data_IF_062203261176
#
_entry.id   IF_062203261176
#
_cell.length_a   1.000
_cell.length_b   1.000
_cell.length_c   1.000
_cell.angle_alpha   90.00
_cell.angle_beta   90.00
_cell.angle_gamma   90.00
#
_symmetry.space_group_name_H-M   'P 1'
#
loop_
_entity.id
_entity.type
_entity.pdbx_description
1 polymer ?
#
# COMPACT_ATOMS: atom_id res chain seq x y z
N UNK A 1 49.09 -22.29 -88.49
CA UNK A 1 47.63 -22.41 -88.71
C UNK A 1 47.30 -21.08 -88.25
N UNK A 2 46.86 -20.03 -88.95
CA UNK A 2 45.99 -19.10 -89.21
C UNK A 2 44.47 -19.06 -89.16
N UNK A 3 43.71 -18.04 -89.07
CA UNK A 3 44.10 -16.62 -89.93
C UNK A 3 43.27 -15.30 -88.81
N UNK A 4 44.04 -14.31 -88.78
CA UNK A 4 43.79 -13.77 -89.61
C UNK A 4 42.29 -12.89 -89.20
N UNK A 5 41.86 -11.30 -88.64
CA UNK A 5 41.10 -10.56 -88.77
C UNK A 5 39.89 -10.18 -89.89
N UNK A 6 38.80 -10.25 -89.80
CA UNK A 6 38.10 -8.97 -90.66
C UNK A 6 37.30 -8.14 -89.75
N UNK A 7 37.34 -6.63 -89.58
CA UNK A 7 36.08 -5.69 -89.60
C UNK A 7 35.46 -6.04 -90.58
N UNK A 8 34.00 -5.82 -90.72
CA UNK A 8 33.27 -4.99 -91.56
C UNK A 8 31.36 -5.37 -90.58
N UNK A 9 30.98 -4.26 -90.27
CA UNK A 9 29.60 -3.59 -90.95
C UNK A 9 28.30 -4.63 -90.63
N UNK A 10 27.70 -3.93 -89.33
CA UNK A 10 25.95 -3.42 -90.12
C UNK A 10 25.22 -4.33 -90.63
N UNK A 11 24.26 -4.60 -89.79
CA UNK A 11 22.43 -5.08 -90.51
C UNK A 11 21.85 -4.36 -89.09
N UNK A 12 21.28 -3.14 -89.77
CA UNK A 12 20.30 -2.73 -88.71
C UNK A 12 18.81 -3.05 -90.04
N UNK A 13 17.88 -3.74 -89.22
CA UNK A 13 16.67 -3.34 -89.39
C UNK A 13 15.78 -3.58 -87.91
N UNK A 14 15.55 -2.69 -87.58
CA UNK A 14 13.98 -3.39 -86.50
C UNK A 14 13.18 -2.93 -87.35
N UNK A 15 11.88 -3.65 -87.21
CA UNK A 15 11.40 -3.95 -85.48
C UNK A 15 9.76 -4.81 -85.62
N UNK A 16 9.44 -5.45 -84.43
CA UNK A 16 8.03 -5.20 -84.01
C UNK A 16 7.63 -5.68 -82.60
N UNK A 17 6.59 -4.81 -81.95
CA UNK A 17 7.10 -4.80 -80.56
C UNK A 17 6.05 -6.14 -80.39
N UNK A 18 6.16 -6.91 -78.77
CA UNK A 18 5.29 -7.87 -77.99
C UNK A 18 5.51 -8.31 -76.79
N UNK A 19 4.48 -7.19 -75.91
CA UNK A 19 5.14 -7.04 -74.54
C UNK A 19 4.95 -8.37 -73.95
N UNK A 20 5.66 -8.67 -73.16
CA UNK A 20 5.52 -9.72 -72.15
C UNK A 20 4.94 -9.01 -70.60
N UNK A 21 3.62 -9.79 -70.22
CA UNK A 21 3.14 -9.50 -68.70
C UNK A 21 4.44 -9.97 -67.87
N UNK A 22 4.54 -8.58 -66.86
CA UNK A 22 5.33 -8.55 -65.99
C UNK A 22 4.09 -8.71 -64.48
N UNK A 23 3.59 -9.50 -63.60
CA UNK A 23 3.59 -9.34 -62.38
C UNK A 23 3.54 -8.17 -62.01
N UNK A 24 2.78 -7.01 -61.51
CA UNK A 24 3.10 -5.86 -61.17
C UNK A 24 2.90 -5.75 -60.02
N UNK A 25 4.34 -5.85 -59.05
CA UNK A 25 4.51 -6.03 -57.73
C UNK A 25 3.78 -4.93 -57.20
N UNK A 26 2.59 -5.02 -56.48
CA UNK A 26 2.13 -3.83 -55.45
C UNK A 26 2.92 -4.09 -54.69
N UNK A 27 3.72 -3.03 -53.76
CA UNK A 27 3.97 -2.61 -52.64
C UNK A 27 3.25 -2.83 -51.24
N UNK A 28 3.60 -4.10 -50.62
CA UNK A 28 2.52 -4.51 -49.37
C UNK A 28 2.89 -3.78 -48.33
N UNK A 29 1.72 -2.45 -48.61
CA UNK A 29 2.41 -1.27 -47.80
C UNK A 29 1.30 -2.10 -46.28
N UNK A 30 2.52 -2.07 -45.13
CA UNK A 30 2.10 -2.57 -43.73
C UNK A 30 0.98 -3.70 -43.91
N UNK A 31 1.32 -4.68 -43.48
CA UNK A 31 0.86 -6.44 -42.64
C UNK A 31 -0.38 -5.76 -42.35
N UNK A 32 -0.22 -4.80 -41.27
CA UNK A 32 -1.37 -4.92 -40.43
C UNK A 32 -2.08 -3.62 -40.60
N UNK A 33 -2.30 -3.33 -41.75
CA UNK A 33 -3.32 -2.36 -42.40
C UNK A 33 -4.34 -2.58 -42.78
N UNK A 34 -5.30 -2.35 -42.25
CA UNK A 34 -7.17 -2.56 -42.30
C UNK A 34 -7.48 -2.29 -43.57
N UNK A 35 -7.37 -2.62 -44.98
CA UNK A 35 -7.76 -2.14 -46.08
C UNK A 35 -8.57 -3.28 -46.52
N UNK A 36 -9.43 -3.02 -47.22
CA UNK A 36 -10.36 -3.73 -48.27
C UNK A 36 -9.51 -4.79 -48.52
N UNK A 37 -8.56 -4.50 -49.46
CA UNK A 37 -7.20 -5.02 -49.85
C UNK A 37 -7.15 -6.36 -49.50
N UNK A 38 -6.19 -6.12 -47.92
CA UNK A 38 -5.68 -6.87 -46.75
C UNK A 38 -6.90 -7.95 -46.45
N UNK A 39 -8.05 -8.02 -46.53
CA UNK A 39 -9.24 -8.71 -45.97
C UNK A 39 -9.34 -9.80 -46.70
N UNK A 40 -9.56 -9.24 -48.31
CA UNK A 40 -9.39 -10.10 -49.48
C UNK A 40 -8.57 -11.20 -48.93
N UNK A 41 -6.92 -10.73 -48.71
CA UNK A 41 -6.32 -11.81 -49.16
C UNK A 41 -6.12 -12.91 -47.70
N UNK A 42 -6.69 -11.84 -46.14
CA UNK A 42 -7.02 -12.92 -45.25
C UNK A 42 -7.71 -14.54 -45.98
N UNK A 43 -8.45 -13.86 -45.86
CA UNK A 43 -9.68 -14.70 -46.87
C UNK A 43 -9.36 -16.08 -48.16
N UNK A 44 -8.33 -15.12 -48.81
CA UNK A 44 -7.64 -16.11 -49.67
C UNK A 44 -6.42 -16.79 -49.31
N UNK A 45 -6.54 -16.68 -48.15
CA UNK A 45 -5.46 -17.41 -47.78
C UNK A 45 -3.93 -17.20 -47.89
N UNK A 46 -3.66 -16.08 -48.16
CA UNK A 46 -2.03 -15.41 -48.63
C UNK A 46 -1.18 -15.01 -47.60
N UNK A 47 -2.37 -14.58 -46.49
CA UNK A 47 -1.94 -13.55 -45.38
C UNK A 47 -2.79 -14.26 -43.98
N UNK A 48 -1.54 -14.60 -43.10
CA UNK A 48 -2.34 -15.02 -41.77
C UNK A 48 -3.52 -14.07 -40.88
N UNK A 49 -4.75 -15.00 -40.14
CA UNK A 49 -5.76 -13.99 -39.61
C UNK A 49 -5.07 -13.27 -38.77
N UNK A 50 -5.68 -12.42 -38.47
CA UNK A 50 -5.40 -11.07 -37.10
C UNK A 50 -5.35 -12.04 -35.93
N UNK A 51 -4.94 -12.10 -34.89
CA UNK A 51 -5.15 -12.87 -33.36
C UNK A 51 -6.15 -11.76 -32.72
N UNK A 52 -7.23 -12.53 -32.50
CA UNK A 52 -8.76 -12.07 -31.95
C UNK A 52 -8.15 -10.61 -31.31
N UNK A 53 -9.33 -9.25 -30.93
CA UNK A 53 -8.72 -8.22 -29.97
C UNK A 53 -9.25 -8.96 -29.24
N UNK A 54 -8.27 -8.23 -27.87
CA UNK A 54 -8.59 -8.60 -26.67
C UNK A 54 -9.66 -7.59 -25.64
N UNK A 55 -10.33 -6.82 -26.71
CA UNK A 55 -11.15 -5.94 -26.07
C UNK A 55 -12.46 -6.37 -25.71
N UNK A 56 -12.79 -7.93 -25.77
CA UNK A 56 -14.02 -8.72 -24.63
C UNK A 56 -13.51 -8.88 -23.36
N UNK A 57 -12.12 -9.51 -23.58
CA UNK A 57 -11.50 -9.66 -21.96
C UNK A 57 -11.11 -8.29 -21.01
N UNK A 58 -10.77 -7.24 -21.83
CA UNK A 58 -10.47 -5.89 -21.36
C UNK A 58 -11.85 -5.12 -20.73
N UNK A 59 -12.51 -5.31 -21.59
CA UNK A 59 -13.75 -5.17 -21.05
C UNK A 59 -15.01 -5.55 -19.60
N UNK A 60 -15.00 -6.81 -19.68
CA UNK A 60 -15.17 -7.62 -18.73
C UNK A 60 -14.44 -7.29 -17.33
N UNK A 61 -12.78 -7.26 -17.73
CA UNK A 61 -12.27 -6.43 -16.59
C UNK A 61 -12.77 -5.72 -15.75
N UNK A 62 -12.82 -4.62 -16.91
CA UNK A 62 -13.20 -3.17 -16.64
C UNK A 62 -14.58 -3.16 -15.94
N UNK A 63 -15.38 -4.11 -15.87
CA UNK A 63 -17.13 -4.35 -15.69
C UNK A 63 -16.75 -5.00 -14.12
N UNK A 64 -15.89 -6.06 -14.35
CA UNK A 64 -15.77 -6.53 -12.79
C UNK A 64 -14.73 -5.30 -11.79
N UNK A 65 -14.10 -4.82 -12.26
CA UNK A 65 -13.30 -3.49 -11.24
C UNK A 65 -14.58 -2.61 -11.31
N UNK A 66 -14.98 -2.42 -11.51
CA UNK A 66 -16.63 -1.32 -11.67
C UNK A 66 -17.29 -1.61 -10.50
N UNK A 67 -17.91 -3.02 -10.26
CA UNK A 67 -18.62 -4.00 -9.57
C UNK A 67 -18.01 -3.88 -8.13
N UNK A 68 -16.53 -4.06 -8.38
CA UNK A 68 -15.67 -4.46 -6.90
C UNK A 68 -15.13 -3.25 -6.45
N UNK A 69 -15.15 -1.80 -7.04
CA UNK A 69 -14.98 -0.49 -6.62
C UNK A 69 -16.46 -0.35 -5.90
N UNK A 70 -17.51 -0.28 -6.57
CA UNK A 70 -18.50 -0.39 -6.13
C UNK A 70 -19.04 -1.31 -4.80
N UNK A 71 -18.82 -2.22 -4.14
CA UNK A 71 -18.78 -3.12 -3.27
C UNK A 71 -17.76 -2.70 -2.20
N UNK A 72 -16.43 -2.04 -2.68
CA UNK A 72 -15.53 -1.83 -1.53
C UNK A 72 -15.82 -0.27 -1.67
N UNK A 73 -16.56 0.62 -2.33
CA UNK A 73 -16.73 1.93 -2.02
C UNK A 73 -16.53 2.33 0.03
N UNK A 74 -17.20 1.11 0.41
CA UNK A 74 -17.36 1.73 1.84
C UNK A 74 -16.56 1.05 2.86
N UNK A 75 -15.46 0.13 2.12
CA UNK A 75 -14.34 -0.42 3.23
C UNK A 75 -13.62 1.26 3.72
N UNK A 76 -13.06 1.06 4.83
CA UNK A 76 -12.47 2.17 5.68
C UNK A 76 -13.54 2.74 5.99
N UNK A 77 -14.93 3.44 5.78
CA UNK A 77 -15.09 4.21 6.56
C UNK A 77 -15.69 3.90 8.03
N UNK A 78 -16.24 4.82 8.81
CA UNK A 78 -16.43 4.68 10.45
C UNK A 78 -18.03 4.60 10.21
N UNK A 79 -18.63 4.56 11.35
CA UNK A 79 -19.58 4.63 11.93
C UNK A 79 -20.67 5.90 11.56
N UNK A 80 -20.00 7.14 11.82
CA UNK A 80 -20.36 8.40 11.87
C UNK A 80 -20.20 8.93 9.95
N UNK A 81 -19.32 8.49 9.20
CA UNK A 81 -19.16 8.48 7.74
C UNK A 81 -20.67 7.20 7.06
N UNK A 82 -20.73 6.35 7.53
CA UNK A 82 -21.58 5.71 7.09
C UNK A 82 -22.83 6.43 7.38
N UNK A 83 -23.35 7.10 8.41
CA UNK A 83 -24.50 7.71 8.65
C UNK A 83 -24.75 9.19 7.77
N UNK A 84 -23.81 9.68 7.54
CA UNK A 84 -23.88 10.25 6.45
C UNK A 84 -24.36 9.91 4.63
N UNK A 85 -24.32 9.14 4.78
CA UNK A 85 -24.56 8.20 3.38
C UNK A 85 -25.66 7.57 3.56
N UNK A 86 -26.57 7.60 4.33
CA UNK A 86 -27.70 6.76 4.74
C UNK A 86 -29.31 7.53 4.02
N UNK A 87 -28.93 8.76 3.53
CA UNK A 87 -29.76 9.47 2.34
C UNK A 87 -29.58 9.00 1.12
N UNK A 88 -27.93 8.39 0.60
CA UNK A 88 -27.70 7.89 -0.58
C UNK A 88 -27.48 6.42 -1.34
N UNK A 89 -28.04 5.86 -0.56
CA UNK A 89 -27.49 4.88 -0.32
C UNK A 89 -28.86 3.72 -0.11
N UNK A 90 -28.85 2.51 -0.27
CA UNK A 90 -30.06 1.70 0.14
C UNK A 90 -29.58 0.94 1.40
N UNK A 91 -30.75 0.96 2.64
CA UNK A 91 -30.80 0.87 3.83
C UNK A 91 -30.70 -0.64 3.94
N UNK A 92 -31.01 -1.85 3.41
CA UNK A 92 -30.19 -3.07 3.17
C UNK A 92 -29.23 -3.25 2.99
N UNK A 93 -28.54 -2.28 2.41
CA UNK A 93 -26.72 -2.03 2.01
C UNK A 93 -25.92 -1.67 2.89
N UNK A 94 -26.66 -1.11 3.71
CA UNK A 94 -25.89 0.15 4.70
C UNK A 94 -26.33 -0.96 5.93
N UNK A 95 -27.24 -1.64 6.42
CA UNK A 95 -27.16 -2.48 7.55
C UNK A 95 -26.72 -3.80 7.05
N UNK A 96 -26.17 -4.16 6.22
CA UNK A 96 -25.30 -5.41 6.00
C UNK A 96 -23.52 -4.70 6.88
N UNK A 97 -23.46 -3.56 6.15
CA UNK A 97 -22.02 -3.34 6.09
C UNK A 97 -22.08 -2.75 7.67
N UNK A 98 -23.15 -1.68 8.23
CA UNK A 98 -23.36 -1.89 9.65
C UNK A 98 -22.65 -2.79 10.76
N UNK A 99 -23.36 -4.16 10.27
CA UNK A 99 -23.34 -5.36 10.82
C UNK A 99 -21.77 -5.89 10.86
N UNK A 100 -21.43 -5.80 9.82
CA UNK A 100 -19.86 -6.29 9.12
C UNK A 100 -18.82 -5.35 10.40
N UNK A 101 -19.02 -4.28 10.21
CA UNK A 101 -17.96 -3.32 10.98
C UNK A 101 -18.44 -3.26 12.01
N UNK A 102 -19.70 -3.22 12.78
CA UNK A 102 -20.10 -3.75 14.32
C UNK A 102 -18.80 -5.12 14.73
N UNK A 103 -19.22 -6.23 13.95
CA UNK A 103 -18.48 -7.38 14.21
C UNK A 103 -16.95 -7.02 14.00
N UNK A 104 -16.34 -6.62 13.26
CA UNK A 104 -14.80 -5.96 13.45
C UNK A 104 -14.65 -5.51 14.45
N UNK A 105 -15.13 -4.45 14.77
CA UNK A 105 -14.71 -3.29 16.17
C UNK A 105 -14.62 -4.76 17.30
N UNK A 106 -15.80 -5.32 17.54
CA UNK A 106 -16.27 -6.44 18.63
C UNK A 106 -14.81 -7.28 19.05
N UNK A 107 -14.62 -7.74 17.56
CA UNK A 107 -13.59 -8.69 17.61
C UNK A 107 -12.02 -7.72 17.96
N UNK A 108 -11.88 -6.74 17.53
CA UNK A 108 -10.69 -5.94 17.70
C UNK A 108 -10.33 -5.79 19.10
N UNK A 109 -11.85 -4.92 19.80
CA UNK A 109 -11.82 -4.98 21.11
C UNK A 109 -11.79 -5.95 22.23
N UNK A 110 -12.35 -7.35 21.82
CA UNK A 110 -12.31 -8.44 22.48
C UNK A 110 -10.65 -8.62 22.48
N UNK A 111 -9.79 -8.80 20.99
CA UNK A 111 -8.53 -9.01 21.20
C UNK A 111 -7.59 -7.78 21.77
N UNK A 112 -7.87 -6.71 22.28
CA UNK A 112 -7.24 -5.73 22.69
C UNK A 112 -6.88 -5.74 24.48
N UNK A 113 -6.07 -6.77 24.45
CA UNK A 113 -6.04 -7.02 26.13
C UNK A 113 -4.18 -6.63 26.26
N UNK A 114 -3.62 -5.79 25.26
CA UNK A 114 -2.06 -5.41 25.91
C UNK A 114 -2.01 -3.76 25.84
N UNK A 115 -2.44 -2.91 25.49
CA UNK A 115 -2.60 -1.85 25.40
C UNK A 115 -1.80 -1.05 26.17
N UNK A 116 -0.48 -1.48 26.12
CA UNK A 116 0.60 -0.76 27.16
C UNK A 116 2.24 -1.70 26.42
N UNK A 117 3.26 -0.94 27.02
CA UNK A 117 4.55 -1.19 26.28
C UNK A 117 4.84 -2.19 27.86
N UNK A 118 5.47 -3.43 27.68
CA UNK A 118 6.11 -4.73 28.37
C UNK A 118 7.62 -4.77 28.42
N UNK A 119 8.10 -4.22 29.42
CA UNK A 119 9.83 -4.19 29.21
C UNK A 119 9.99 -5.89 29.47
N UNK A 120 10.90 -6.39 28.33
CA UNK A 120 11.67 -7.57 28.92
C UNK A 120 12.45 -7.94 29.57
N UNK A 121 12.85 -9.41 30.01
CA UNK A 121 13.81 -9.46 30.59
C UNK A 121 14.37 -10.69 29.69
N UNK A 122 15.68 -11.51 29.62
CA UNK A 122 16.14 -12.81 28.90
C UNK A 122 15.48 -13.72 29.49
N UNK A 123 14.62 -14.41 30.75
CA UNK A 123 14.49 -15.78 30.63
C UNK A 123 12.95 -15.62 30.35
N UNK A 124 12.58 -14.16 30.41
CA UNK A 124 10.83 -14.51 29.62
C UNK A 124 10.30 -14.13 28.68
N UNK A 125 11.80 -14.01 27.47
CA UNK A 125 11.71 -13.75 26.35
C UNK A 125 10.77 -14.87 25.46
N UNK A 126 10.86 -16.20 25.70
CA UNK A 126 10.30 -17.31 25.00
C UNK A 126 8.64 -17.44 25.63
N UNK A 127 8.39 -17.08 26.37
CA UNK A 127 7.08 -16.81 26.63
C UNK A 127 6.36 -16.09 26.73
N UNK A 128 7.44 -14.40 27.00
CA UNK A 128 6.06 -13.07 26.37
C UNK A 128 6.61 -13.19 24.50
N UNK A 129 7.43 -13.37 23.64
CA UNK A 129 7.66 -13.01 22.78
C UNK A 129 7.15 -14.83 21.72
N UNK A 130 8.03 -15.57 22.03
CA UNK A 130 7.59 -16.40 20.58
C UNK A 130 6.17 -17.18 21.42
N UNK A 131 5.91 -17.92 22.32
CA UNK A 131 4.05 -18.51 22.46
C UNK A 131 3.25 -17.53 22.88
N UNK A 132 3.77 -16.02 23.17
CA UNK A 132 2.49 -15.18 22.66
C UNK A 132 1.97 -15.09 21.01
N UNK A 133 3.67 -15.26 20.22
CA UNK A 133 3.00 -14.87 19.39
C UNK A 133 2.33 -15.26 18.37
N UNK A 134 1.89 -16.67 18.68
CA UNK A 134 0.92 -17.64 18.22
C UNK A 134 -0.54 -17.33 18.23
N UNK A 135 -1.03 -16.34 19.29
CA UNK A 135 -2.17 -15.97 19.32
C UNK A 135 -2.17 -14.41 18.54
N UNK A 136 -1.33 -13.65 18.98
CA UNK A 136 -1.26 -12.61 18.42
C UNK A 136 0.22 -11.72 17.43
N UNK A 137 0.10 -10.83 16.77
CA UNK A 137 1.44 -10.40 16.92
C UNK A 137 2.32 -9.89 17.64
N UNK A 138 3.53 -9.64 18.15
CA UNK A 138 4.49 -9.76 19.07
C UNK A 138 5.27 -8.62 18.28
N UNK A 139 5.78 -7.19 19.02
CA UNK A 139 6.41 -6.39 18.29
C UNK A 139 7.53 -6.13 19.80
N UNK A 140 8.77 -6.74 19.26
CA UNK A 140 10.01 -6.78 20.41
C UNK A 140 11.12 -5.09 19.35
N UNK A 141 11.23 -3.95 20.42
CA UNK A 141 12.12 -3.36 20.26
C UNK A 141 12.81 -2.99 21.36
N UNK A 142 13.90 -3.46 20.28
CA UNK A 142 15.62 -3.56 21.17
C UNK A 142 16.46 -2.35 20.96
N UNK A 143 16.31 -1.53 22.38
CA UNK A 143 16.89 -0.30 22.72
C UNK A 143 18.72 -0.37 22.68
N UNK A 144 19.38 0.77 22.10
CA UNK A 144 20.62 1.09 22.92
C UNK A 144 20.90 1.13 24.05
N UNK A 145 21.85 0.07 24.56
CA UNK A 145 22.28 0.11 26.10
C UNK A 145 22.98 1.37 26.92
N UNK A 146 23.76 2.07 26.07
CA UNK A 146 24.40 3.26 26.19
C UNK A 146 23.14 4.55 26.73
N UNK A 147 22.12 4.60 26.11
CA UNK A 147 20.93 5.55 26.28
C UNK A 147 21.28 7.03 25.74
N UNK A 148 22.57 7.14 24.82
CA UNK A 148 22.50 8.23 23.82
C UNK A 148 22.07 8.11 22.63
N UNK A 149 21.58 6.99 21.97
CA UNK A 149 21.18 7.00 20.57
C UNK A 149 19.77 7.79 20.77
N UNK A 150 19.52 8.89 19.73
CA UNK A 150 18.11 9.36 19.79
C UNK A 150 17.23 8.72 19.03
N UNK A 151 17.27 7.84 18.18
CA UNK A 151 16.94 7.14 17.19
C UNK A 151 15.75 5.79 18.36
N UNK A 152 16.52 5.58 19.42
CA UNK A 152 16.42 4.28 20.20
C UNK A 152 14.79 5.29 21.45
N UNK A 153 15.31 7.02 21.44
CA UNK A 153 14.56 7.28 22.15
C UNK A 153 13.24 8.27 21.70
N UNK A 154 13.12 8.24 20.03
CA UNK A 154 12.12 8.61 19.48
C UNK A 154 11.20 7.05 18.98
N UNK A 155 11.95 6.46 18.99
CA UNK A 155 11.07 4.69 19.10
C UNK A 155 10.87 4.62 20.28
N UNK A 156 11.03 4.84 21.59
CA UNK A 156 10.47 4.37 22.82
C UNK A 156 9.09 5.61 22.97
N UNK A 157 8.72 6.64 22.54
CA UNK A 157 7.89 7.46 22.76
C UNK A 157 7.23 7.07 21.78
N UNK A 158 7.20 6.88 20.48
CA UNK A 158 6.18 6.42 19.35
C UNK A 158 5.28 5.10 20.11
N UNK A 159 6.69 3.82 20.44
CA UNK A 159 5.98 2.86 20.51
C UNK A 159 5.31 3.04 21.77
N UNK A 160 5.10 3.30 22.78
CA UNK A 160 4.18 4.23 23.88
C UNK A 160 2.70 4.37 23.71
N UNK A 161 2.91 5.29 22.35
CA UNK A 161 1.59 5.90 21.37
C UNK A 161 0.90 4.75 20.93
N UNK A 162 1.56 3.95 19.60
CA UNK A 162 0.80 2.65 19.40
C UNK A 162 1.10 1.28 20.30
N UNK A 163 0.68 1.62 21.45
CA UNK A 163 0.67 0.52 22.45
C UNK A 163 -0.24 0.76 22.81
N UNK A 164 -1.15 2.21 22.89
CA UNK A 164 -2.30 2.38 23.37
C UNK A 164 -3.32 2.04 22.32
N UNK A 165 -2.99 2.39 20.99
CA UNK A 165 -3.69 2.36 20.24
C UNK A 165 -4.33 1.14 19.42
N UNK A 166 -3.29 0.45 19.34
CA UNK A 166 -3.27 -1.11 19.22
C UNK A 166 -3.69 -2.00 20.00
N UNK A 167 -3.96 -2.10 20.67
CA UNK A 167 -4.09 -3.03 22.02
C UNK A 167 -4.10 -4.24 21.90
N UNK A 168 -4.58 -4.84 20.34
CA UNK A 168 -4.53 -6.37 20.05
C UNK A 168 -3.05 -6.82 19.78
N UNK A 169 -2.10 -5.73 19.50
CA UNK A 169 -0.84 -6.18 19.40
C UNK A 169 -0.25 -6.00 20.09
N UNK A 170 0.55 -6.87 20.59
CA UNK A 170 1.76 -6.76 21.73
C UNK A 170 2.99 -6.01 21.94
N UNK A 171 3.27 -4.89 22.36
CA UNK A 171 4.51 -3.99 22.28
C UNK A 171 5.15 -4.36 23.30
N UNK A 172 6.69 -4.80 23.07
CA UNK A 172 7.71 -5.35 23.77
C UNK A 172 9.14 -4.49 23.48
N UNK A 173 9.65 -4.27 25.36
CA UNK A 173 10.89 -3.16 24.71
C UNK A 173 12.00 -3.76 25.84
N UNK A 174 13.07 -4.27 24.99
CA UNK A 174 14.42 -4.80 25.88
C UNK A 174 15.58 -3.72 25.58
N UNK A 175 16.28 -4.24 26.22
CA UNK A 175 17.58 -3.53 26.08
C UNK A 175 18.52 -4.75 25.11
N UNK A 176 19.10 -4.20 24.03
CA UNK A 176 20.02 -5.05 22.98
C UNK A 176 20.80 -6.11 23.66
N UNK A 177 21.49 -6.02 24.52
CA UNK A 177 22.75 -6.20 25.14
C UNK A 177 22.43 -7.56 25.76
N UNK A 178 21.12 -6.94 26.84
CA UNK A 178 20.40 -7.74 27.47
C UNK A 178 19.84 -9.29 26.41
N UNK A 179 19.29 -9.09 25.27
CA UNK A 179 18.80 -9.65 24.18
C UNK A 179 19.98 -10.54 23.46
N UNK A 180 20.79 -9.74 23.24
CA UNK A 180 21.99 -10.41 22.04
C UNK A 180 22.96 -9.74 22.67
N UNK A 181 23.91 -10.59 23.23
CA UNK A 181 25.23 -10.16 23.90
C UNK A 181 26.15 -10.07 22.66
N UNK A 182 26.56 -8.67 23.15
CA UNK A 182 27.48 -7.43 22.29
C UNK A 182 27.18 -7.18 21.10
N UNK A 183 25.30 -6.83 21.06
CA UNK A 183 24.64 -6.21 20.06
C UNK A 183 25.22 -5.34 19.52
N UNK A 184 25.51 -4.59 18.31
CA UNK A 184 26.49 -3.28 17.94
C UNK A 184 25.17 -2.09 18.36
N UNK A 185 25.84 -1.22 18.96
CA UNK A 185 24.83 -0.28 19.37
C UNK A 185 24.24 0.78 18.07
N UNK A 186 25.21 0.65 17.06
CA UNK A 186 24.96 1.23 15.59
C UNK A 186 23.70 0.48 14.72
N UNK A 187 23.31 -0.94 15.66
CA UNK A 187 22.15 -1.38 15.08
C UNK A 187 21.07 -0.85 15.64
N UNK A 188 21.09 -0.42 16.90
CA UNK A 188 19.94 -0.22 18.09
C UNK A 188 19.06 1.47 17.10
N UNK A 189 18.25 1.52 17.14
CA UNK A 189 16.85 0.60 17.25
C UNK A 189 17.10 -0.48 16.33
N UNK A 190 16.40 -1.63 17.20
CA UNK A 190 15.93 -3.11 15.85
C UNK A 190 14.38 -3.44 16.49
N UNK A 191 13.88 -3.40 15.60
CA UNK A 191 12.08 -3.61 15.71
C UNK A 191 12.42 -5.76 15.45
N UNK A 192 11.74 -6.17 15.97
CA UNK A 192 11.63 -7.87 15.67
C UNK A 192 10.23 -7.99 15.69
N UNK A 193 9.77 -7.81 14.62
CA UNK A 193 8.08 -8.74 14.41
C UNK A 193 7.84 -10.30 14.23
N UNK A 194 7.08 -10.51 15.63
CA UNK A 194 6.96 -12.31 15.47
C UNK A 194 5.47 -12.94 15.36
N UNK A 195 4.91 -13.57 14.53
CA UNK A 195 3.69 -13.88 14.53
C UNK A 195 4.01 -15.67 14.61
N UNK A 196 3.22 -16.24 14.84
CA UNK A 196 3.05 -17.69 14.68
C UNK A 196 4.18 -18.75 15.27
N UNK A 197 5.06 -18.35 15.92
CA UNK A 197 6.18 -18.84 16.67
C UNK A 197 8.12 -18.15 15.58
N UNK A 198 7.64 -17.04 14.68
CA UNK A 198 8.17 -17.28 13.80
C UNK A 198 8.73 -15.44 13.69
N UNK A 199 9.63 -14.68 13.08
CA UNK A 199 10.16 -13.81 12.81
C UNK A 199 9.82 -13.41 11.74
N UNK A 200 8.64 -12.62 11.32
CA UNK A 200 8.15 -12.51 10.14
C UNK A 200 8.97 -10.91 9.28
N UNK A 201 9.02 -10.34 10.45
CA UNK A 201 9.90 -8.82 9.85
C UNK A 201 11.08 -8.54 11.02
N UNK A 202 12.09 -8.32 10.67
CA UNK A 202 13.50 -7.28 11.06
C UNK A 202 13.66 -5.98 11.00
N UNK A 203 13.76 -4.72 11.46
CA UNK A 203 13.72 -4.32 10.78
C UNK A 203 15.09 -3.63 11.71
N UNK A 204 16.05 -3.11 11.06
CA UNK A 204 17.41 -2.79 11.66
C UNK A 204 17.60 -1.45 11.57
N UNK A 205 18.00 -0.54 12.86
CA UNK A 205 17.85 0.99 12.72
C UNK A 205 16.62 2.01 12.14
N UNK A 206 16.88 2.95 12.28
CA UNK A 206 15.53 3.32 11.54
C UNK A 206 15.77 4.38 10.21
N UNK A 207 16.89 3.73 9.15
CA UNK A 207 17.29 4.27 7.92
C UNK A 207 16.18 4.40 7.34
N UNK A 208 15.46 2.75 6.85
CA UNK A 208 14.26 2.55 6.31
C UNK A 208 12.97 3.33 6.85
N UNK A 209 13.04 4.14 7.51
CA UNK A 209 11.92 4.45 8.06
C UNK A 209 12.04 6.14 8.76
N UNK A 210 13.33 7.09 7.76
CA UNK A 210 13.46 8.56 7.90
C UNK A 210 14.99 8.40 8.78
N UNK A 211 15.48 7.89 9.46
CA UNK A 211 16.18 8.02 10.89
C UNK A 211 15.59 8.59 11.72
N UNK A 212 16.41 9.44 12.34
CA UNK A 212 15.71 10.24 13.72
C UNK A 212 14.52 11.39 13.07
N UNK A 213 14.15 11.02 11.85
CA UNK A 213 12.92 12.02 11.56
C UNK A 213 11.48 10.77 11.40
N UNK A 214 12.00 9.58 11.27
CA UNK A 214 10.65 8.43 11.81
C UNK A 214 9.41 8.80 12.77
N UNK A 215 8.22 8.87 11.64
CA UNK A 215 6.97 9.30 12.44
C UNK A 215 5.90 8.00 12.55
N UNK A 216 5.19 8.20 13.68
CA UNK A 216 4.12 7.28 14.12
C UNK A 216 3.76 6.44 12.55
N UNK A 217 3.61 7.23 11.79
CA UNK A 217 2.67 7.19 10.11
C UNK A 217 3.47 5.86 9.52
N UNK A 218 5.05 6.12 9.63
CA UNK A 218 5.96 5.35 9.17
C UNK A 218 5.74 3.64 10.13
N UNK A 219 5.73 3.94 11.42
CA UNK A 219 5.03 2.54 11.58
C UNK A 219 3.93 1.64 11.67
N UNK A 220 2.99 2.95 11.32
CA UNK A 220 2.02 2.87 11.32
C UNK A 220 1.74 1.61 9.80
N UNK A 221 2.44 2.08 8.63
CA UNK A 221 3.04 1.65 7.53
C UNK A 221 3.20 0.18 7.98
N UNK A 222 4.34 0.05 8.42
CA UNK A 222 5.10 -1.45 9.09
C UNK A 222 4.22 -2.03 9.44
N UNK A 223 2.88 -1.98 10.64
CA UNK A 223 2.19 -2.98 11.17
C UNK A 223 0.85 -2.93 10.47
N UNK A 224 0.66 -2.08 8.59
CA UNK A 224 -0.02 -2.78 7.96
C UNK A 224 0.73 -3.67 6.65
N UNK A 225 1.69 -3.69 6.71
CA UNK A 225 2.79 -3.91 5.77
C UNK A 225 2.38 -5.36 6.05
N UNK A 226 2.60 -5.83 7.49
CA UNK A 226 3.03 -7.08 8.13
C UNK A 226 1.64 -7.96 8.24
N UNK A 227 0.37 -7.01 7.74
CA UNK A 227 -0.58 -7.49 8.27
C UNK A 227 -0.97 -7.90 9.80
N UNK A 228 -0.74 -7.20 10.91
CA UNK A 228 -0.73 -7.09 12.14
C UNK A 228 -1.84 -6.04 12.33
N UNK A 229 -1.99 -4.99 11.26
CA UNK A 229 -3.50 -4.02 11.10
C UNK A 229 -3.73 -4.18 9.69
N UNK A 230 -5.02 -3.89 10.04
CA UNK A 230 -5.86 -4.14 8.19
C UNK A 230 -5.83 -2.86 8.28
N UNK A 231 -5.68 -2.87 6.49
CA UNK A 231 -5.87 -1.55 5.41
C UNK A 231 -7.05 -1.43 5.67
N UNK A 232 -6.96 -0.02 6.00
CA UNK A 232 -8.33 1.15 6.30
C UNK A 232 -9.12 0.46 7.89
N UNK A 233 -8.31 0.42 8.49
CA UNK A 233 -8.61 0.50 10.32
C UNK A 233 -8.54 1.85 10.42
N UNK A 234 -9.66 2.10 11.29
CA UNK A 234 -10.29 3.23 11.68
C UNK A 234 -9.06 3.94 12.53
N UNK A 235 -8.27 3.13 13.81
CA UNK A 235 -7.00 3.56 14.35
C UNK A 235 -6.13 4.21 13.42
N UNK A 236 -6.36 4.15 12.59
CA UNK A 236 -4.65 4.50 11.44
C UNK A 236 -5.33 6.08 11.54
N UNK A 237 -6.33 6.11 11.12
CA UNK A 237 -6.86 7.55 10.63
C UNK A 237 -6.75 8.35 12.11
N UNK A 238 -5.57 9.66 12.34
CA UNK A 238 -5.80 10.51 13.16
C UNK A 238 -7.05 11.43 12.94
N UNK A 239 -7.80 11.33 14.00
CA UNK A 239 -8.94 12.27 14.51
C UNK A 239 -8.10 13.40 14.83
N UNK A 240 -8.47 14.15 14.13
CA UNK A 240 -7.58 15.48 14.32
C UNK A 240 -8.36 16.54 15.52
N UNK A 241 -8.22 15.67 17.17
CA UNK A 241 -8.86 16.00 18.15
C UNK A 241 -8.65 17.41 18.82
N UNK A 242 -7.55 17.95 18.26
CA UNK A 242 -7.08 19.61 18.56
C UNK A 242 -7.88 20.19 18.13
N UNK A 243 -8.65 20.39 17.37
CA UNK A 243 -9.69 21.46 17.14
C UNK A 243 -11.29 21.74 18.05
N UNK A 244 -11.29 20.70 19.15
CA UNK A 244 -12.73 20.60 19.88
C UNK A 244 -11.94 21.16 21.20
N UNK A 245 -10.69 21.18 21.91
CA UNK A 245 -10.58 21.07 22.87
C UNK A 245 -10.17 22.65 23.73
N UNK A 246 -10.07 23.45 22.28
CA UNK A 246 -9.61 25.07 22.40
C UNK A 246 -10.72 25.62 22.18
N UNK A 247 -12.04 25.45 22.37
CA UNK A 247 -13.13 26.56 22.10
C UNK A 247 -13.65 26.49 23.32
N UNK A 248 -13.48 25.93 24.37
CA UNK A 248 -13.78 25.77 25.90
C UNK A 248 -13.37 26.87 27.61
N UNK A 249 -12.46 27.42 26.52
CA UNK A 249 -11.68 28.10 27.39
C UNK A 249 -11.31 29.24 27.55
N UNK A 250 -12.48 30.22 27.18
CA UNK A 250 -12.36 31.79 27.12
C UNK A 250 -13.94 32.40 27.60
N UNK A 251 -14.16 32.01 28.92
CA UNK A 251 -15.00 32.71 30.11
C UNK A 251 -14.05 33.52 30.59
N UNK A 252 -13.69 34.98 29.98
CA UNK A 252 -13.25 35.85 30.65
C UNK A 252 -14.02 36.76 32.38
N UNK A 253 -13.67 36.33 33.24
CA UNK A 253 -14.08 37.01 33.99
C UNK A 253 -14.23 38.76 33.59
N UNK A 254 -14.89 39.12 34.08
CA UNK A 254 -15.07 40.41 33.82
C UNK A 254 -15.30 40.96 35.30
N UNK A 255 -13.51 41.64 35.53
CA UNK A 255 -13.74 42.06 37.28
C UNK A 255 -14.46 43.99 36.43
N UNK A 256 -15.63 43.53 37.45
CA UNK A 256 -16.10 45.06 37.84
C UNK A 256 -15.91 45.40 38.83
N UNK A 257 -15.00 46.02 39.52
CA UNK A 257 -14.67 46.93 40.63
C UNK A 257 -16.33 47.65 40.94
N UNK A 258 -16.83 47.44 42.13
CA UNK A 258 -17.79 48.10 42.65
C UNK A 258 -17.43 48.13 44.04
N UNK A 259 -16.73 48.89 44.84
CA UNK A 259 -16.97 49.11 46.62
C UNK A 259 -18.58 49.50 46.82
N UNK A 260 -18.81 48.75 47.72
CA UNK A 260 -19.87 49.42 48.58
C UNK A 260 -19.66 48.34 49.71
N UNK A 261 -19.91 48.98 51.04
CA UNK A 261 -20.02 48.01 52.54
C UNK A 261 -21.51 48.26 52.86
N UNK A 262 -21.23 46.88 53.14
CA UNK A 262 -22.33 46.60 54.74
C UNK A 262 -21.96 45.70 55.93
N UNK A 263 -21.28 46.00 56.60
CA UNK A 263 -21.45 45.26 58.14
C UNK A 263 -22.73 45.17 58.65
N UNK A 264 -22.38 44.14 59.50
CA UNK A 264 -23.88 43.67 59.87
C UNK A 264 -23.62 41.93 60.79
N UNK A 265 -23.16 41.98 61.89
CA UNK A 265 -23.45 40.97 63.23
C UNK A 265 -22.68 39.49 62.71
#
# INVERSE_FOLDING_TARGET
MSPQSPLANLTLQTATMQMPDMPVNVPVDDPNADTEWNDILRKHGVIPEKPPSPTPMIQEALEQARTLAHENRLEGKDLDELAELEDEEDEDFLDSYRKKRMAELSTINSASVYNQVYHLQKPDYSRDVTEASQSAYVLVLLTSSTGTNTESRVMIEHWRELAKRFGDVKFCQMRADLCIEGYPDKNTPTVLIYKDGDIKRQIVTLVQLGGPRTSVQDLEKVLVDVGAVKLGDSRLQRKNDDENSNQNKIRQGNTAADDEDSDWD
#
